data_IF_461697430790
#
_entry.id   IF_461697430790
#
_cell.length_a   1.000
_cell.length_b   1.000
_cell.length_c   1.000
_cell.angle_alpha   90.00
_cell.angle_beta   90.00
_cell.angle_gamma   90.00
#
_symmetry.space_group_name_H-M   'P 1'
#
loop_
_entity.id
_entity.type
_entity.pdbx_description
1 polymer ?
#
# COMPACT_ATOMS: atom_id res chain seq x y z
N UNK A 1 13.58 7.43 -10.53
CA UNK A 1 12.13 8.03 -10.61
C UNK A 1 12.38 9.46 -10.51
N UNK A 2 11.54 10.51 -11.46
CA UNK A 2 11.51 11.66 -10.99
C UNK A 2 10.05 12.05 -10.25
N UNK A 3 11.04 12.18 -8.64
CA UNK A 3 10.38 12.29 -7.24
C UNK A 3 9.01 13.22 -7.51
N UNK A 4 9.69 14.44 -7.63
CA UNK A 4 8.59 15.64 -7.83
C UNK A 4 7.89 16.14 -9.01
N UNK A 5 8.21 15.29 -10.22
CA UNK A 5 6.92 15.08 -11.23
C UNK A 5 5.61 14.32 -10.65
N UNK A 6 6.68 13.54 -10.40
CA UNK A 6 5.63 12.29 -10.14
C UNK A 6 4.61 12.52 -8.96
N UNK A 7 4.92 13.15 -7.64
CA UNK A 7 4.43 14.45 -6.12
C UNK A 7 3.33 15.26 -7.07
N UNK A 8 4.17 15.93 -8.02
CA UNK A 8 3.06 16.91 -8.67
C UNK A 8 1.86 16.44 -9.42
N UNK A 9 2.18 14.94 -10.03
CA UNK A 9 1.06 14.96 -11.10
C UNK A 9 -0.26 14.11 -10.13
N UNK A 10 0.72 13.15 -9.34
CA UNK A 10 -0.46 13.37 -7.69
C UNK A 10 -1.15 14.13 -7.12
N UNK A 11 -0.97 15.24 -7.05
CA UNK A 11 -0.99 16.30 -6.50
C UNK A 11 -2.29 16.79 -7.24
N UNK A 12 -1.95 17.06 -8.72
CA UNK A 12 -2.95 17.06 -9.65
C UNK A 12 -4.06 16.46 -9.94
N UNK A 13 -3.76 14.74 -9.56
CA UNK A 13 -5.24 13.90 -9.51
C UNK A 13 -6.01 14.22 -9.09
N UNK A 14 -5.41 14.69 -7.45
CA UNK A 14 -6.74 14.73 -6.19
C UNK A 14 -7.18 16.34 -6.56
N UNK A 15 -6.69 17.34 -6.82
CA UNK A 15 -6.93 18.44 -7.41
C UNK A 15 -8.47 18.17 -8.25
N UNK A 16 -7.61 17.60 -9.25
CA UNK A 16 -9.01 17.37 -10.27
C UNK A 16 -10.09 16.74 -9.81
N UNK A 17 -10.35 15.65 -8.98
CA UNK A 17 -11.05 15.11 -8.10
C UNK A 17 -11.96 15.75 -7.54
N UNK A 18 -11.35 16.61 -6.81
CA UNK A 18 -11.71 17.82 -5.53
C UNK A 18 -13.11 18.96 -6.39
N UNK A 19 -12.15 19.08 -7.93
CA UNK A 19 -13.11 20.10 -8.44
C UNK A 19 -14.39 19.83 -9.10
N UNK A 20 -13.99 18.14 -9.60
CA UNK A 20 -15.12 17.64 -10.33
C UNK A 20 -16.61 17.43 -8.47
N UNK A 21 -16.20 17.04 -8.07
CA UNK A 21 -17.08 16.48 -7.00
C UNK A 21 -17.84 17.95 -6.10
N UNK A 22 -17.01 19.14 -6.56
CA UNK A 22 -17.56 20.65 -6.06
C UNK A 22 -18.43 20.66 -7.61
N UNK A 23 -18.08 20.66 -8.69
CA UNK A 23 -18.94 20.48 -9.83
C UNK A 23 -20.58 19.91 -9.38
N UNK A 24 -20.18 18.66 -8.76
CA UNK A 24 -21.13 17.40 -8.87
C UNK A 24 -21.56 17.15 -7.54
N UNK A 25 -22.20 17.90 -6.54
CA UNK A 25 -22.46 17.50 -5.28
C UNK A 25 -23.09 16.46 -5.02
N UNK A 26 -22.33 15.18 -4.22
CA UNK A 26 -22.82 13.89 -3.85
C UNK A 26 -22.61 12.47 -5.32
N UNK A 27 -21.53 13.56 -6.29
CA UNK A 27 -20.74 12.45 -6.62
C UNK A 27 -19.50 12.06 -6.01
N UNK A 28 -18.89 11.31 -6.25
CA UNK A 28 -17.63 10.96 -5.64
C UNK A 28 -16.80 10.31 -7.63
N UNK A 29 -15.67 11.32 -7.31
CA UNK A 29 -14.44 10.62 -8.05
C UNK A 29 -13.53 10.30 -7.66
N UNK A 30 -13.11 9.63 -6.83
CA UNK A 30 -11.95 9.12 -5.96
C UNK A 30 -11.66 8.05 -6.80
N UNK A 31 -10.00 8.52 -7.40
CA UNK A 31 -9.53 6.83 -7.78
C UNK A 31 -9.90 5.67 -7.49
N UNK A 32 -9.95 4.44 -8.17
CA UNK A 32 -10.25 3.47 -8.23
C UNK A 32 -9.08 2.35 -7.24
N UNK A 33 -9.05 1.70 -7.04
CA UNK A 33 -8.14 0.66 -6.52
C UNK A 33 -6.95 0.09 -7.31
N UNK A 34 -6.97 0.43 -8.65
CA UNK A 34 -6.33 0.11 -9.55
C UNK A 34 -5.21 0.43 -9.67
N UNK A 35 -5.91 2.10 -10.20
CA UNK A 35 -4.84 3.23 -10.10
C UNK A 35 -3.98 3.88 -8.73
N UNK A 36 -4.84 3.43 -7.44
CA UNK A 36 -4.52 3.45 -6.20
C UNK A 36 -2.93 2.64 -6.27
N UNK A 37 -3.25 1.39 -6.45
CA UNK A 37 -2.73 0.23 -6.30
C UNK A 37 -1.23 0.86 -6.97
N UNK A 38 -1.42 0.62 -8.22
CA UNK A 38 0.00 1.59 -9.12
C UNK A 38 1.03 2.93 -8.49
N UNK A 39 -0.13 3.37 -8.55
CA UNK A 39 0.91 4.64 -7.55
C UNK A 39 1.53 4.24 -6.13
N UNK A 40 1.07 3.42 -5.36
CA UNK A 40 1.16 3.02 -4.25
C UNK A 40 2.83 2.07 -4.41
N UNK A 41 2.60 0.80 -5.71
CA UNK A 41 3.99 0.32 -5.50
C UNK A 41 4.90 0.94 -6.51
N UNK A 42 4.57 2.48 -7.37
CA UNK A 42 5.93 3.17 -7.41
C UNK A 42 6.37 3.81 -6.73
N UNK A 43 5.54 4.35 -5.44
CA UNK A 43 5.76 5.15 -4.58
C UNK A 43 6.81 4.89 -3.75
N UNK A 44 6.22 3.03 -3.32
CA UNK A 44 7.36 2.27 -2.37
C UNK A 44 8.44 1.65 -3.38
N UNK A 45 8.53 1.41 -4.62
CA UNK A 45 9.60 1.11 -4.94
C UNK A 45 10.73 1.96 -4.87
N UNK A 46 10.51 2.94 -5.52
CA UNK A 46 11.45 4.16 -5.08
C UNK A 46 11.53 4.83 -3.63
N UNK A 47 11.22 4.40 -2.64
CA UNK A 47 11.40 4.88 -1.71
C UNK A 47 12.37 4.19 -1.09
N UNK A 48 12.14 2.20 -1.05
CA UNK A 48 12.84 1.03 -0.89
C UNK A 48 13.59 0.68 -1.32
N UNK A 49 13.99 1.61 -2.74
CA UNK A 49 15.05 0.33 -3.34
C UNK A 49 14.21 -1.06 -4.33
N UNK A 50 12.77 -1.30 -4.21
CA UNK A 50 12.73 -2.45 -4.56
C UNK A 50 12.84 -2.20 -5.97
N UNK A 51 12.53 -3.76 -6.66
CA UNK A 51 12.11 -4.04 -8.34
C UNK A 51 10.93 -4.36 -8.37
N UNK A 52 10.44 -3.52 -8.97
CA UNK A 52 8.96 -4.24 -9.06
C UNK A 52 8.90 -4.90 -10.25
N UNK A 53 7.97 -5.94 -9.83
CA UNK A 53 7.86 -7.56 -10.39
C UNK A 53 6.21 -6.61 -12.01
N UNK A 54 6.10 -7.37 -12.87
CA UNK A 54 5.23 -7.15 -14.07
C UNK A 54 3.75 -6.87 -13.25
N UNK A 55 2.94 -6.00 -13.39
CA UNK A 55 1.30 -5.85 -13.14
C UNK A 55 0.64 -6.72 -12.68
N UNK A 56 1.17 -8.20 -14.11
CA UNK A 56 0.20 -9.18 -13.48
C UNK A 56 0.72 -10.37 -13.08
N UNK A 57 2.19 -10.31 -11.96
CA UNK A 57 2.51 -11.33 -11.35
C UNK A 57 1.86 -11.38 -10.63
N UNK A 58 1.61 -12.91 -10.20
CA UNK A 58 0.68 -13.84 -9.22
C UNK A 58 1.80 -14.07 -7.40
N UNK A 59 1.29 -13.42 -6.93
CA UNK A 59 1.72 -14.00 -5.49
C UNK A 59 2.95 -12.46 -4.51
N UNK A 60 3.62 -11.69 -5.65
CA UNK A 60 4.36 -10.33 -4.62
C UNK A 60 4.30 -9.30 -5.93
N UNK A 61 4.14 -8.19 -5.32
CA UNK A 61 4.65 -6.85 -6.11
C UNK A 61 5.95 -6.57 -6.66
N UNK A 62 7.25 -6.59 -5.40
CA UNK A 62 8.42 -5.98 -5.61
C UNK A 62 9.18 -7.40 -5.17
N UNK A 63 10.59 -6.99 -5.30
CA UNK A 63 11.88 -7.74 -4.47
C UNK A 63 12.52 -7.03 -3.83
N UNK A 64 12.83 -7.28 -2.27
CA UNK A 64 13.76 -6.05 -1.92
C UNK A 64 15.34 -6.11 -1.90
N UNK A 65 16.16 -5.88 -1.87
CA UNK A 65 17.66 -5.84 -2.05
C UNK A 65 18.11 -6.79 -1.20
N UNK A 66 17.42 -7.62 -0.43
CA UNK A 66 17.62 -8.80 0.38
C UNK A 66 17.44 -9.94 -0.21
N UNK A 67 16.59 -10.03 -1.03
CA UNK A 67 16.25 -11.16 -1.87
C UNK A 67 14.69 -11.05 -1.50
N UNK A 68 13.72 -10.73 -0.57
CA UNK A 68 12.62 -10.96 0.39
C UNK A 68 11.53 -10.58 -1.12
N UNK A 69 10.50 -11.36 -0.96
CA UNK A 69 8.96 -11.35 -1.96
C UNK A 69 8.40 -9.99 -1.20
N UNK A 70 8.06 -9.02 -1.75
CA UNK A 70 7.73 -8.09 -1.23
C UNK A 70 6.00 -7.82 -1.67
N UNK A 71 4.96 -7.91 -0.61
CA UNK A 71 3.59 -7.09 -1.08
C UNK A 71 2.98 -5.96 -1.17
N UNK A 72 2.60 -5.32 -1.20
CA UNK A 72 2.56 -3.68 -1.61
C UNK A 72 0.65 -3.24 -1.64
N UNK A 73 0.66 -3.00 -0.12
CA UNK A 73 -0.50 -2.25 -0.20
C UNK A 73 -1.22 -1.46 -0.59
N UNK A 74 -1.75 -0.48 -0.82
CA UNK A 74 -2.03 1.08 -0.91
C UNK A 74 -3.59 1.53 -0.80
N UNK A 75 -3.61 2.13 0.05
CA UNK A 75 -5.09 2.64 0.54
C UNK A 75 -5.06 4.08 0.81
N UNK A 76 -6.33 4.64 0.08
CA UNK A 76 -6.81 6.20 0.45
C UNK A 76 -7.73 6.29 1.68
N UNK A 77 -7.81 5.02 2.58
CA UNK A 77 -8.84 5.05 3.48
C UNK A 77 -8.33 4.91 4.77
N UNK A 78 -8.96 4.00 5.10
CA UNK A 78 -8.86 3.57 7.02
C UNK A 78 -8.32 1.61 7.06
N UNK A 79 -8.21 0.81 5.70
CA UNK A 79 -8.00 -0.79 5.36
C UNK A 79 -7.65 -1.35 4.57
N UNK A 80 -6.89 -2.35 4.23
CA UNK A 80 -5.97 -2.97 2.72
C UNK A 80 -7.03 -4.23 3.26
N UNK A 81 -6.73 -4.97 2.33
CA UNK A 81 -7.34 -6.28 2.26
C UNK A 81 -6.39 -7.41 1.67
N UNK A 82 -5.93 -8.64 2.51
CA UNK A 82 -5.07 -9.87 1.98
C UNK A 82 -5.89 -11.24 1.53
N UNK A 83 -5.55 -11.53 0.40
CA UNK A 83 -5.90 -13.10 0.07
C UNK A 83 -4.99 -14.08 0.80
N UNK A 84 -4.24 -14.07 0.54
CA UNK A 84 -3.11 -15.00 0.99
C UNK A 84 -1.45 -14.33 2.15
N UNK A 85 -0.86 -15.11 2.98
CA UNK A 85 0.38 -15.10 3.62
C UNK A 85 1.43 -13.92 2.81
N UNK A 86 1.77 -12.70 2.31
CA UNK A 86 3.39 -12.53 2.15
C UNK A 86 4.33 -12.98 2.59
N UNK A 87 5.51 -12.95 2.18
CA UNK A 87 6.48 -13.07 2.81
C UNK A 87 7.14 -12.25 3.81
N UNK A 88 7.03 -10.55 2.72
CA UNK A 88 6.98 -9.47 3.30
C UNK A 88 5.58 -8.52 2.98
N UNK A 89 5.38 -7.63 4.13
CA UNK A 89 4.74 -6.63 3.54
C UNK A 89 5.10 -5.11 3.44
N UNK A 90 4.47 -4.31 2.81
CA UNK A 90 5.07 -3.04 2.72
C UNK A 90 3.68 -2.16 2.78
N UNK A 91 2.65 -1.64 3.74
CA UNK A 91 1.32 -1.08 3.41
C UNK A 91 1.31 0.44 3.81
N UNK A 92 1.08 0.83 2.95
CA UNK A 92 1.00 2.71 2.57
C UNK A 92 -0.47 3.29 2.91
N UNK A 93 -0.57 4.65 3.32
CA UNK A 93 -1.72 5.26 3.21
C UNK A 93 -0.87 6.54 1.90
N UNK A 94 -1.63 6.89 1.03
CA UNK A 94 -1.16 7.93 0.20
C UNK A 94 -1.96 9.02 0.24
N UNK A 95 -1.58 10.06 0.52
CA UNK A 95 -1.91 11.32 0.37
C UNK A 95 -2.72 12.08 -0.70
N UNK A 96 -3.52 13.12 -0.31
CA UNK A 96 -3.69 14.04 -1.50
C UNK A 96 -2.31 15.03 -2.10
N UNK A 97 -1.49 15.54 -1.41
CA UNK A 97 -0.71 15.82 -1.50
C UNK A 97 0.25 15.11 -2.34
N UNK A 98 0.17 13.85 -2.80
CA UNK A 98 0.76 12.52 -3.33
C UNK A 98 2.13 12.41 -2.54
N UNK A 99 2.60 12.44 -1.22
CA UNK A 99 3.23 11.76 0.13
C UNK A 99 2.79 10.70 0.28
N UNK A 100 2.75 9.73 1.28
CA UNK A 100 2.74 8.64 1.97
C UNK A 100 2.73 8.46 3.26
N UNK A 101 1.74 7.89 3.97
CA UNK A 101 2.41 7.94 5.48
C UNK A 101 2.86 5.88 5.54
N UNK A 102 3.85 5.21 6.15
CA UNK A 102 3.58 3.82 6.35
C UNK A 102 2.73 3.50 7.36
N UNK A 103 2.32 2.58 7.17
CA UNK A 103 1.75 1.69 8.31
C UNK A 103 1.95 0.20 8.92
N UNK A 104 2.50 -0.19 7.81
CA UNK A 104 3.25 -1.46 8.14
C UNK A 104 4.86 -1.40 7.43
N UNK A 105 5.68 -1.89 7.96
CA UNK A 105 6.70 -2.27 7.14
C UNK A 105 7.57 -3.75 7.55
N UNK A 106 6.97 -5.05 7.43
CA UNK A 106 7.33 -6.27 8.43
C UNK A 106 7.77 -7.58 7.75
N UNK A 107 7.60 -8.71 8.09
CA UNK A 107 6.96 -10.23 8.06
C UNK A 107 5.66 -10.04 7.78
N UNK A 108 4.99 -10.91 6.73
CA UNK A 108 3.37 -11.02 6.33
C UNK A 108 2.64 -12.07 7.78
N UNK A 109 3.64 -12.72 8.12
CA UNK A 109 3.05 -13.59 8.90
C UNK A 109 2.71 -13.02 10.68
N UNK A 110 2.50 -11.63 10.92
CA UNK A 110 2.67 -11.00 12.22
C UNK A 110 0.82 -10.24 11.39
N UNK A 111 0.68 -10.30 10.01
CA UNK A 111 -0.53 -9.92 9.72
C UNK A 111 -1.33 -10.86 9.83
N UNK A 112 -1.01 -12.06 9.23
CA UNK A 112 -1.58 -13.19 8.58
C UNK A 112 -2.28 -13.85 9.69
N UNK A 113 -1.54 -13.61 11.37
CA UNK A 113 -1.75 -14.40 12.38
C UNK A 113 -3.24 -13.74 12.86
N UNK A 114 -3.68 -12.56 12.35
CA UNK A 114 -4.34 -11.80 13.02
C UNK A 114 -5.83 -12.51 12.50
N UNK A 115 -5.47 -13.29 11.30
CA UNK A 115 -6.54 -13.99 10.92
C UNK A 115 -7.02 -15.34 11.16
N UNK A 116 -5.92 -15.72 12.16
CA UNK A 116 -6.23 -17.18 12.23
C UNK A 116 -7.42 -17.07 13.49
N UNK A 117 -8.11 -18.47 12.57
CA UNK A 117 -9.38 -19.38 13.42
C UNK A 117 -10.46 -18.13 12.41
N UNK A 118 -10.52 -17.44 11.84
CA UNK A 118 -11.47 -17.17 11.14
C UNK A 118 -12.15 -17.35 9.85
N UNK A 119 -13.50 -17.59 9.74
CA UNK A 119 -13.85 -17.69 8.25
C UNK A 119 -12.99 -16.82 7.28
N UNK A 120 -12.94 -17.70 5.89
CA UNK A 120 -12.77 -16.84 4.68
C UNK A 120 -13.95 -15.78 4.51
N UNK A 121 -14.18 -14.42 4.36
CA UNK A 121 -14.69 -13.73 3.41
C UNK A 121 -15.53 -14.43 1.80
N UNK A 122 -16.57 -14.23 2.24
CA UNK A 122 -16.70 -14.67 0.85
C UNK A 122 -16.05 -13.66 -0.31
N UNK A 123 -15.57 -12.79 -0.45
CA UNK A 123 -14.95 -12.22 -1.47
C UNK A 123 -13.32 -12.37 -1.53
N UNK A 124 -13.01 -13.94 -0.30
CA UNK A 124 -12.08 -13.98 -0.76
C UNK A 124 -11.06 -13.26 0.11
N UNK A 125 -11.12 -12.07 0.99
CA UNK A 125 -10.27 -11.91 1.31
C UNK A 125 -10.57 -11.22 3.00
N UNK A 126 -9.47 -11.22 3.53
CA UNK A 126 -9.36 -10.69 4.52
C UNK A 126 -8.88 -9.33 4.97
N UNK A 127 -9.67 -8.38 5.77
CA UNK A 127 -9.45 -7.01 5.92
C UNK A 127 -9.33 -6.54 7.13
N UNK A 128 -7.60 -5.80 7.18
CA UNK A 128 -7.42 -5.33 8.43
C UNK A 128 -6.96 -3.60 8.36
N UNK A 129 -7.59 -3.04 9.34
CA UNK A 129 -7.18 -1.65 9.92
C UNK A 129 -6.15 -0.96 9.69
N UNK A 130 -5.91 0.33 9.32
CA UNK A 130 -4.59 0.57 9.66
C UNK A 130 -3.79 1.04 11.07
N UNK A 131 -5.28 1.25 11.91
CA UNK A 131 -5.06 1.43 13.11
C UNK A 131 -4.33 -0.48 13.65
N UNK A 132 -4.46 -0.90 13.21
CA UNK A 132 -4.10 -2.58 13.44
C UNK A 132 -2.65 -3.01 13.20
N UNK A 133 -2.86 -1.97 12.23
CA UNK A 133 -1.26 -2.06 10.77
C UNK A 133 -0.08 -1.45 11.94
N UNK A 134 -0.42 -0.19 12.08
CA UNK A 134 0.09 0.71 12.80
C UNK A 134 0.46 -0.09 14.43
N UNK A 135 -0.34 -0.61 15.11
CA UNK A 135 0.11 -1.61 16.45
C UNK A 135 0.87 -2.92 16.25
N UNK A 136 0.39 -3.41 15.06
CA UNK A 136 1.25 -4.21 14.59
C UNK A 136 3.16 -4.08 14.42
N UNK A 137 2.72 -3.00 13.64
CA UNK A 137 4.80 -2.34 13.15
C UNK A 137 5.33 -1.87 14.32
N UNK A 138 5.00 -1.61 15.39
CA UNK A 138 5.73 -1.10 16.59
C UNK A 138 6.38 -2.28 17.14
N UNK A 139 5.26 -3.72 16.68
CA UNK A 139 5.99 -5.28 17.08
C UNK A 139 7.24 -5.60 16.13
N UNK A 140 7.39 -4.82 15.22
CA UNK A 140 8.45 -5.23 14.12
C UNK A 140 9.86 -4.84 14.25
N UNK A 141 10.64 -5.42 14.51
CA UNK A 141 12.41 -5.09 14.46
C UNK A 141 12.91 -4.45 13.76
N UNK A 142 13.77 -3.78 13.80
CA UNK A 142 14.59 -2.93 13.09
C UNK A 142 15.20 -3.75 11.73
N UNK A 143 15.77 -5.07 12.48
CA UNK A 143 16.75 -5.93 11.36
C UNK A 143 15.33 -6.72 10.61
N UNK A 144 14.01 -6.60 10.56
CA UNK A 144 13.19 -7.15 10.14
C UNK A 144 12.39 -6.50 8.89
N UNK A 145 13.09 -5.06 8.96
CA UNK A 145 12.20 -4.06 8.29
C UNK A 145 12.90 -3.87 6.96
N UNK A 146 12.45 -3.37 5.82
CA UNK A 146 13.13 -2.84 4.25
C UNK A 146 13.47 -1.71 4.59
N UNK A 147 14.85 -1.37 4.73
CA UNK A 147 15.11 0.30 4.89
C UNK A 147 14.56 1.13 3.92
N UNK A 148 14.33 2.41 4.21
CA UNK A 148 14.07 3.58 3.49
C UNK A 148 15.31 3.83 3.08
N UNK A 149 15.75 3.85 1.67
CA UNK A 149 16.71 5.17 0.84
C UNK A 149 16.48 6.20 0.68
N UNK A 150 14.93 6.58 0.32
CA UNK A 150 14.87 8.39 -0.17
C UNK A 150 13.09 8.64 0.69
#
# INVERSE_FOLDING_TARGET
MDHDKFQGLVKQLYSTVRELESMFPGRHFTPDGHMVGSLGECLVAHAYGLELQTASNKGFDAIAPDGSEVEIKTTQSKSVAFRSEPEHAIIIKILPDGTFEEAYNGPGGLIWQQFAGRRLPSNGQFQISLTKLKALDRQVSKSDRVPRIA
#
